data_IF_717129347908
#
_entry.id   IF_717129347908
#
_cell.length_a   1.000
_cell.length_b   1.000
_cell.length_c   1.000
_cell.angle_alpha   90.00
_cell.angle_beta   90.00
_cell.angle_gamma   90.00
#
_symmetry.space_group_name_H-M   'P 1'
#
loop_
_entity.id
_entity.type
_entity.pdbx_description
1 polymer ?
#
# COMPACT_ATOMS: atom_id res chain seq x y z
N UNK A 1 2.51 49.03 25.22
CA UNK A 1 2.68 47.73 25.50
C UNK A 1 1.31 46.56 24.71
N UNK A 2 0.46 47.12 24.55
CA UNK A 2 -0.77 46.08 23.69
C UNK A 2 -0.47 45.86 22.25
N UNK A 3 0.12 47.01 21.66
CA UNK A 3 0.82 47.18 20.20
C UNK A 3 1.54 45.87 20.35
N UNK A 4 2.67 46.10 20.81
CA UNK A 4 3.97 45.07 20.59
C UNK A 4 3.55 43.45 21.07
N UNK A 5 2.10 43.37 21.49
CA UNK A 5 2.08 41.97 21.73
C UNK A 5 1.46 41.71 20.57
N UNK A 6 0.20 42.37 19.81
CA UNK A 6 -0.52 42.36 19.06
C UNK A 6 0.45 41.66 17.31
N UNK A 7 1.46 42.78 17.92
CA UNK A 7 2.79 42.51 16.57
C UNK A 7 3.54 40.89 16.29
N UNK A 8 4.06 40.69 17.57
CA UNK A 8 4.31 39.53 17.93
C UNK A 8 3.55 38.11 17.89
N UNK A 9 2.09 38.35 18.03
CA UNK A 9 1.10 37.43 17.88
C UNK A 9 0.47 37.23 16.67
N UNK A 10 0.49 38.71 15.95
CA UNK A 10 0.37 38.09 14.51
C UNK A 10 1.83 37.94 13.40
N UNK A 11 2.77 38.19 13.76
CA UNK A 11 4.50 38.11 13.46
C UNK A 11 4.64 36.53 13.35
N UNK A 12 3.97 35.50 14.78
CA UNK A 12 3.77 34.22 14.78
C UNK A 12 3.19 33.34 14.05
N UNK A 13 1.74 33.65 14.01
CA UNK A 13 1.22 33.47 12.84
C UNK A 13 1.56 33.48 11.38
N UNK A 14 1.59 34.55 11.00
CA UNK A 14 2.59 34.47 9.93
C UNK A 14 3.38 33.46 9.63
N UNK A 15 4.39 33.25 10.34
CA UNK A 15 5.55 32.15 10.16
C UNK A 15 5.19 31.02 10.57
N UNK A 16 4.30 31.09 10.88
CA UNK A 16 3.28 29.56 11.54
C UNK A 16 2.99 28.88 9.81
N UNK A 17 2.15 29.92 9.34
CA UNK A 17 2.08 29.47 7.79
C UNK A 17 3.03 28.65 7.29
N UNK A 18 4.67 29.29 6.80
CA UNK A 18 5.31 28.74 5.97
C UNK A 18 6.26 27.42 6.29
N UNK A 19 6.15 27.44 8.02
CA UNK A 19 6.41 25.88 8.72
C UNK A 19 5.65 24.92 8.72
N UNK A 20 4.46 25.13 8.65
CA UNK A 20 3.50 24.50 8.66
C UNK A 20 3.76 23.70 6.92
N UNK A 21 3.74 24.75 5.98
CA UNK A 21 3.70 23.75 4.49
C UNK A 21 5.19 23.80 4.35
N UNK A 22 6.57 24.07 4.87
CA UNK A 22 7.22 22.84 5.12
C UNK A 22 7.70 21.63 5.43
N UNK A 23 7.25 21.83 7.21
CA UNK A 23 6.74 20.33 7.81
C UNK A 23 5.92 19.71 7.02
N UNK A 24 4.92 19.68 6.60
CA UNK A 24 4.29 19.24 5.76
C UNK A 24 4.65 18.59 4.56
N UNK A 25 5.42 19.77 3.67
CA UNK A 25 6.14 18.86 2.27
C UNK A 25 6.73 18.24 2.68
N UNK A 26 7.86 18.21 3.78
CA UNK A 26 9.30 17.54 4.05
C UNK A 26 8.93 16.36 4.78
N UNK A 27 7.79 15.96 5.00
CA UNK A 27 7.36 14.79 6.05
C UNK A 27 7.58 13.91 5.43
N UNK A 28 7.34 13.35 4.00
CA UNK A 28 7.90 12.01 3.41
C UNK A 28 9.75 12.27 4.02
N UNK A 29 10.22 13.05 3.04
CA UNK A 29 11.78 13.04 3.74
C UNK A 29 12.07 13.13 4.85
N UNK A 30 11.71 13.24 5.77
CA UNK A 30 12.15 13.43 7.24
C UNK A 30 11.55 11.77 7.76
N UNK A 31 11.07 10.82 7.78
CA UNK A 31 10.11 9.81 7.67
C UNK A 31 11.10 9.04 7.17
N UNK A 32 11.72 9.40 6.35
CA UNK A 32 12.56 8.26 5.45
C UNK A 32 14.00 8.33 5.87
N UNK A 33 14.20 9.50 6.18
CA UNK A 33 15.55 10.07 6.89
C UNK A 33 15.80 9.21 8.06
N UNK A 34 14.48 9.68 9.18
CA UNK A 34 14.90 8.82 10.23
C UNK A 34 14.23 7.26 9.98
N UNK A 35 13.60 6.33 9.45
CA UNK A 35 14.01 4.92 8.92
C UNK A 35 15.36 4.92 8.57
N UNK A 36 16.06 5.03 7.71
CA UNK A 36 17.34 4.85 7.31
C UNK A 36 18.17 5.06 8.30
N UNK A 37 17.97 6.31 9.17
CA UNK A 37 19.21 6.66 10.15
C UNK A 37 19.04 5.53 11.66
N UNK A 38 17.84 5.39 11.88
CA UNK A 38 17.51 4.39 13.27
C UNK A 38 17.12 3.41 12.43
N UNK A 39 17.24 2.65 11.25
CA UNK A 39 16.78 1.48 11.35
C UNK A 39 15.61 1.03 12.02
N UNK A 40 14.39 2.11 12.47
CA UNK A 40 13.05 1.74 12.32
C UNK A 40 12.47 1.30 10.76
N UNK A 41 11.64 0.09 11.05
CA UNK A 41 10.62 -0.45 9.67
C UNK A 41 10.03 -0.07 9.76
N UNK A 42 9.34 0.45 8.53
CA UNK A 42 7.98 0.20 8.07
C UNK A 42 7.27 -0.39 8.72
N UNK A 43 6.10 -0.34 9.11
CA UNK A 43 4.95 -1.75 9.94
C UNK A 43 4.45 -2.34 8.45
N UNK A 44 4.42 -3.98 8.16
CA UNK A 44 3.78 -4.71 7.19
C UNK A 44 2.43 -3.93 6.88
N UNK A 45 1.73 -3.51 7.71
CA UNK A 45 0.30 -2.99 7.64
C UNK A 45 0.46 -1.86 6.99
N UNK A 46 0.83 -0.59 6.89
CA UNK A 46 1.34 0.33 5.74
C UNK A 46 2.28 0.14 4.48
N UNK A 47 3.17 -0.52 4.20
CA UNK A 47 3.80 -1.36 3.56
C UNK A 47 3.51 -2.25 2.10
N UNK A 48 2.37 -2.85 2.84
CA UNK A 48 2.02 -4.17 1.91
C UNK A 48 2.80 -5.42 2.89
N UNK A 49 3.75 -5.14 3.44
CA UNK A 49 4.47 -6.40 4.06
C UNK A 49 6.05 -6.64 3.20
N UNK A 50 6.39 -7.53 3.08
CA UNK A 50 7.41 -8.31 2.08
C UNK A 50 7.13 -8.71 1.47
N UNK A 51 7.78 -8.95 -0.07
CA UNK A 51 7.38 -9.82 -1.18
C UNK A 51 7.96 -11.07 -0.94
N UNK A 52 7.02 -11.98 -0.76
CA UNK A 52 7.53 -13.05 -0.93
C UNK A 52 7.89 -14.24 -1.86
N UNK A 53 6.92 -13.71 -3.16
CA UNK A 53 6.87 -14.24 -4.51
C UNK A 53 6.81 -13.23 -5.42
N UNK A 54 7.67 -13.65 -6.31
CA UNK A 54 7.37 -12.80 -7.35
C UNK A 54 6.84 -13.85 -8.62
N UNK A 55 6.42 -13.37 -9.38
CA UNK A 55 5.88 -14.49 -10.68
C UNK A 55 6.21 -13.44 -11.96
N UNK A 56 7.10 -14.20 -13.08
CA UNK A 56 7.53 -13.21 -14.25
C UNK A 56 6.81 -13.80 -15.49
N UNK A 57 6.00 -13.03 -15.84
CA UNK A 57 5.18 -12.91 -17.44
C UNK A 57 5.68 -11.79 -18.05
N UNK A 58 5.31 -12.64 -19.55
CA UNK A 58 5.76 -11.65 -20.93
C UNK A 58 4.96 -10.36 -20.42
N UNK A 59 5.52 -9.23 -19.93
CA UNK A 59 5.34 -8.11 -20.29
C UNK A 59 4.84 -7.25 -18.66
N UNK A 60 4.73 -8.05 -18.08
CA UNK A 60 4.87 -7.50 -16.13
C UNK A 60 5.09 -8.29 -15.70
N UNK A 61 5.28 -8.45 -14.38
CA UNK A 61 5.47 -9.21 -12.86
C UNK A 61 4.57 -8.94 -12.21
N UNK A 62 3.82 -10.03 -11.52
CA UNK A 62 3.22 -10.45 -9.84
C UNK A 62 3.74 -10.53 -8.67
N UNK A 63 3.53 -9.65 -7.91
CA UNK A 63 4.22 -9.75 -6.73
C UNK A 63 3.07 -9.68 -5.50
N UNK A 64 3.52 -10.82 -4.94
CA UNK A 64 2.45 -11.76 -3.41
C UNK A 64 3.89 -11.14 -2.31
N UNK A 65 2.64 -10.14 -1.82
CA UNK A 65 3.37 -9.88 -0.45
C UNK A 65 3.07 -10.72 1.01
N UNK A 66 3.58 -10.90 2.08
CA UNK A 66 3.45 -11.49 3.42
C UNK A 66 2.11 -11.40 3.46
N UNK A 67 0.84 -11.96 3.96
CA UNK A 67 -0.20 -11.56 4.58
C UNK A 67 -0.04 -10.74 6.16
N UNK A 68 -0.51 -9.50 6.29
CA UNK A 68 -0.56 -8.14 7.20
C UNK A 68 -1.40 -8.90 8.09
N UNK A 69 -1.33 -9.56 9.10
CA UNK A 69 -2.10 -9.15 10.93
C UNK A 69 -2.03 -8.28 11.49
N UNK A 70 -0.88 -7.39 11.52
CA UNK A 70 -0.58 -6.92 12.60
C UNK A 70 -1.28 -5.63 13.12
N UNK A 71 -1.39 -5.58 14.79
CA UNK A 71 -2.02 -4.73 15.11
C UNK A 71 -1.33 -4.50 16.69
N UNK A 72 -1.20 -2.95 17.07
CA UNK A 72 -0.86 -2.31 18.23
C UNK A 72 -0.38 -2.86 19.67
N UNK A 73 -1.38 -4.12 19.67
CA UNK A 73 -1.56 -4.80 20.61
C UNK A 73 -1.17 -6.26 20.60
N UNK A 74 -1.10 -6.57 18.99
CA UNK A 74 -0.53 -8.29 18.34
C UNK A 74 -1.55 -8.35 17.56
N UNK A 75 -1.41 -9.53 16.99
CA UNK A 75 -2.06 -9.79 15.59
C UNK A 75 -3.92 -9.26 15.75
N UNK A 76 -4.11 -8.83 14.28
CA UNK A 76 -5.57 -8.62 14.51
C UNK A 76 -6.44 -9.96 13.87
N UNK A 77 -8.12 -9.61 13.90
CA UNK A 77 -8.99 -10.65 13.81
C UNK A 77 -8.94 -10.79 12.11
N UNK A 78 -8.41 -10.04 11.16
CA UNK A 78 -8.46 -9.36 9.87
C UNK A 78 -7.38 -8.27 9.37
N UNK A 79 -6.84 -9.02 8.27
CA UNK A 79 -5.71 -8.53 7.88
C UNK A 79 -5.83 -8.62 6.34
N UNK A 80 -4.89 -8.43 5.91
CA UNK A 80 -4.83 -8.09 3.89
C UNK A 80 -3.64 -8.90 4.00
N UNK A 81 -3.56 -9.44 2.34
CA UNK A 81 -2.09 -9.66 1.35
C UNK A 81 -2.26 -8.46 0.48
N UNK A 82 -1.30 -8.04 -0.16
CA UNK A 82 -0.78 -6.64 -1.13
C UNK A 82 -0.88 -7.75 -2.59
N UNK A 83 -1.04 -7.25 -3.46
CA UNK A 83 -0.89 -8.41 -4.82
C UNK A 83 -0.70 -6.83 -5.87
N UNK A 84 0.81 -6.66 -6.26
CA UNK A 84 1.85 -5.85 -6.97
C UNK A 84 1.50 -6.51 -8.29
N UNK A 85 1.12 -5.54 -9.61
CA UNK A 85 2.00 -5.72 -10.95
C UNK A 85 2.64 -5.15 -11.47
N UNK A 86 3.44 -5.47 -11.92
CA UNK A 86 4.34 -4.40 -12.32
C UNK A 86 4.48 -4.64 -13.92
N UNK A 87 4.63 -3.33 -14.65
CA UNK A 87 4.70 -3.70 -16.05
C UNK A 87 5.93 -4.01 -16.53
N UNK A 88 6.87 -4.33 -17.04
CA UNK A 88 8.53 -4.68 -17.61
C UNK A 88 8.39 -3.96 -18.25
N UNK A 89 7.69 -3.52 -20.00
CA UNK A 89 7.48 -2.72 -20.78
C UNK A 89 6.63 -1.64 -21.21
N UNK A 90 6.19 -1.10 -19.83
CA UNK A 90 5.68 0.35 -20.24
C UNK A 90 4.48 0.04 -20.15
N UNK A 91 3.89 -1.10 -20.68
CA UNK A 91 2.01 -1.26 -20.54
C UNK A 91 1.88 -2.30 -19.88
N UNK A 92 0.61 -2.20 -19.47
CA UNK A 92 -0.08 -3.73 -19.10
C UNK A 92 -0.88 -3.96 -20.19
N UNK A 93 -1.33 -5.37 -20.23
CA UNK A 93 -2.15 -5.72 -21.01
C UNK A 93 -3.79 -5.33 -20.56
N UNK A 94 -4.66 -5.67 -21.85
CA UNK A 94 -5.84 -5.39 -21.72
C UNK A 94 -6.76 -5.46 -20.46
N UNK A 95 -6.57 -6.90 -19.78
CA UNK A 95 -6.68 -7.76 -18.93
C UNK A 95 -5.67 -8.54 -18.13
N UNK A 96 -5.63 -8.05 -16.69
CA UNK A 96 -4.85 -9.61 -16.03
C UNK A 96 -5.76 -10.29 -16.17
N UNK A 97 -5.46 -11.45 -15.73
CA UNK A 97 -6.08 -12.84 -15.14
C UNK A 97 -5.57 -13.66 -14.20
N UNK A 98 -5.64 -13.75 -12.96
CA UNK A 98 -4.61 -14.96 -12.09
C UNK A 98 -5.20 -15.22 -11.62
N UNK A 99 -4.75 -16.65 -11.03
CA UNK A 99 -5.12 -17.23 -9.83
C UNK A 99 -4.31 -17.44 -8.83
N UNK A 100 -4.25 -16.99 -7.78
CA UNK A 100 -3.44 -16.78 -6.64
C UNK A 100 -3.19 -17.66 -5.64
N UNK A 101 -2.23 -18.43 -4.94
CA UNK A 101 -2.23 -19.25 -4.11
C UNK A 101 -1.00 -17.91 -2.85
N UNK A 102 -2.02 -17.39 -1.99
CA UNK A 102 -0.98 -16.15 -1.54
C UNK A 102 -0.66 -16.93 0.10
N UNK A 103 -0.38 -18.29 0.10
CA UNK A 103 0.27 -18.97 1.29
C UNK A 103 1.09 -19.98 0.85
N UNK A 104 1.09 -20.45 -0.02
CA UNK A 104 2.05 -21.21 -0.68
C UNK A 104 1.67 -22.91 -0.21
N UNK A 105 0.44 -22.76 -0.34
CA UNK A 105 -0.04 -24.62 0.74
C UNK A 105 -0.50 -25.62 -0.62
N UNK A 106 -0.32 -24.66 -1.82
CA UNK A 106 -0.79 -25.76 -2.90
C UNK A 106 -2.25 -25.62 -3.53
N UNK A 107 -2.89 -24.91 -2.71
CA UNK A 107 -4.35 -24.92 -3.39
C UNK A 107 -4.55 -22.80 -3.61
N UNK A 108 -5.51 -22.89 -4.95
CA UNK A 108 -5.45 -21.46 -5.14
C UNK A 108 -6.82 -20.81 -4.38
N UNK A 109 -6.17 -19.45 -3.95
CA UNK A 109 -7.12 -19.10 -2.35
C UNK A 109 -8.22 -18.07 -3.34
N UNK A 110 -7.62 -17.42 -4.23
CA UNK A 110 -8.78 -16.90 -5.09
C UNK A 110 -8.22 -16.46 -6.49
N UNK A 111 -9.03 -15.88 -7.27
CA UNK A 111 -8.90 -15.47 -9.09
C UNK A 111 -9.05 -13.94 -8.74
N UNK A 112 -8.12 -13.30 -9.66
CA UNK A 112 -8.04 -11.78 -9.63
C UNK A 112 -8.61 -11.24 -11.20
N UNK A 113 -9.68 -10.75 -11.99
CA UNK A 113 -9.47 -10.06 -12.98
C UNK A 113 -9.50 -8.64 -12.80
N UNK A 114 -8.61 -8.18 -13.66
CA UNK A 114 -8.46 -6.63 -13.85
C UNK A 114 -8.93 -6.39 -15.25
N UNK A 115 -9.48 -5.35 -15.51
CA UNK A 115 -9.85 -4.57 -16.88
C UNK A 115 -8.55 -3.59 -16.33
N UNK A 116 -7.29 -3.35 -17.13
CA UNK A 116 -6.61 -2.71 -16.80
C UNK A 116 -6.51 -1.02 -17.48
N UNK A 117 -7.89 -0.75 -18.48
CA UNK A 117 -7.83 0.56 -18.80
C UNK A 117 -9.14 1.02 -17.70
N UNK A 118 -10.04 0.62 -17.39
CA UNK A 118 -11.31 0.91 -16.51
C UNK A 118 -10.71 0.93 -15.24
N UNK A 119 -9.69 -0.13 -14.67
CA UNK A 119 -9.50 -0.25 -13.27
C UNK A 119 -10.40 -1.36 -12.64
N UNK A 120 -11.35 -1.83 -13.24
CA UNK A 120 -12.60 -2.51 -12.93
C UNK A 120 -11.41 -3.82 -12.28
N UNK A 121 -12.20 -4.69 -11.32
CA UNK A 121 -11.87 -5.97 -10.30
C UNK A 121 -12.72 -6.66 -10.05
N UNK A 122 -12.57 -7.72 -11.07
CA UNK A 122 -13.33 -9.17 -10.35
C UNK A 122 -12.37 -10.07 -9.47
N UNK A 123 -12.98 -9.93 -8.09
CA UNK A 123 -12.34 -11.48 -7.39
C UNK A 123 -13.47 -12.12 -7.03
N UNK A 124 -12.56 -13.31 -7.45
CA UNK A 124 -13.67 -14.51 -7.15
C UNK A 124 -12.67 -15.22 -6.31
N UNK A 125 -13.60 -15.13 -4.21
CA UNK A 125 -12.89 -16.16 -3.24
C UNK A 125 -13.24 -17.24 -3.76
N UNK A 126 -12.16 -18.56 -3.79
CA UNK A 126 -11.81 -19.81 -3.80
C UNK A 126 -11.91 -20.18 -2.62
N UNK A 127 -11.42 -19.87 -1.77
CA UNK A 127 -11.05 -20.47 0.11
C UNK A 127 -11.81 -19.15 1.02
N UNK A 128 -12.20 -19.66 1.59
CA UNK A 128 -12.65 -19.03 2.89
C UNK A 128 -11.75 -18.08 3.72
N UNK A 129 -10.90 -17.37 4.01
CA UNK A 129 -10.34 -16.54 4.62
C UNK A 129 -10.21 -15.13 3.78
N UNK A 130 -10.60 -14.84 2.35
CA UNK A 130 -10.76 -13.91 2.01
C UNK A 130 -12.27 -13.67 1.74
N UNK A 131 -12.09 -12.37 2.19
CA UNK A 131 -13.33 -11.59 2.49
C UNK A 131 -13.89 -10.55 0.81
N UNK A 132 -12.96 -9.57 1.02
CA UNK A 132 -13.14 -8.90 -0.19
C UNK A 132 -11.88 -7.77 -0.94
N UNK A 133 -12.02 -7.54 -2.26
CA UNK A 133 -11.13 -6.23 -2.28
C UNK A 133 -11.27 -5.14 -2.03
N UNK A 134 -10.01 -4.82 -1.67
CA UNK A 134 -9.91 -3.08 -1.47
C UNK A 134 -10.35 -2.29 -3.16
N UNK A 135 -10.03 -1.19 -2.96
CA UNK A 135 -10.09 -0.32 -4.62
C UNK A 135 -8.81 -0.43 -4.97
N UNK A 136 -8.68 -0.84 -6.27
CA UNK A 136 -6.97 -0.94 -6.93
C UNK A 136 -6.62 0.92 -7.03
N UNK A 137 -5.17 0.08 -6.46
CA UNK A 137 -4.61 1.91 -6.74
C UNK A 137 -3.79 1.67 -8.19
N UNK A 138 -3.85 2.42 -9.35
CA UNK A 138 -3.03 2.58 -10.42
C UNK A 138 -1.88 4.08 -10.44
N UNK A 139 -0.68 3.38 -10.42
CA UNK A 139 0.58 4.08 -10.78
C UNK A 139 0.82 3.85 -12.21
N UNK A 140 1.73 4.76 -12.82
CA UNK A 140 1.94 4.34 -14.23
C UNK A 140 2.46 3.18 -14.39
N UNK A 141 3.40 2.18 -13.71
CA UNK A 141 4.29 1.18 -13.82
C UNK A 141 3.44 0.42 -13.18
N UNK A 142 2.88 0.12 -12.19
CA UNK A 142 2.95 -0.27 -10.71
C UNK A 142 0.59 -0.38 -10.97
N UNK A 143 0.46 -1.50 -10.84
CA UNK A 143 -1.17 -1.87 -9.87
C UNK A 143 -1.39 -2.71 -9.18
N UNK A 144 -1.84 -2.06 -7.62
CA UNK A 144 -1.85 -2.41 -6.04
C UNK A 144 -3.17 -2.83 -6.01
N UNK A 145 -3.39 -4.01 -5.23
CA UNK A 145 -4.59 -4.49 -4.89
C UNK A 145 -4.32 -5.02 -3.61
N UNK A 146 -4.78 -4.87 -2.79
CA UNK A 146 -5.20 -5.41 -1.11
C UNK A 146 -6.25 -5.96 -1.22
N UNK A 147 -6.25 -7.36 -0.40
CA UNK A 147 -7.43 -8.88 -0.38
C UNK A 147 -7.46 -8.64 0.89
N UNK A 148 -8.59 -8.05 1.46
CA UNK A 148 -8.77 -8.16 3.06
C UNK A 148 -9.13 -9.75 3.42
N UNK A 149 -8.50 -10.15 4.67
CA UNK A 149 -8.17 -12.08 4.43
C UNK A 149 -8.65 -11.54 6.39
N UNK A 150 -9.19 -12.99 6.71
CA UNK A 150 -9.64 -13.52 8.29
C UNK A 150 -8.73 -13.95 8.61
N UNK A 151 -8.09 -13.32 9.91
CA UNK A 151 -6.79 -13.97 10.45
C UNK A 151 -7.76 -15.56 10.85
N UNK A 152 -6.98 -17.01 10.54
CA UNK A 152 -7.33 -18.16 10.58
C UNK A 152 -7.47 -18.29 12.02
#
# INVERSE_FOLDING_TARGET
MKNIRMIMAYSWAVLAVPLILATFLGMPTWARFLVDTTGLKVAPKFSGGEVIRTIEYQGYSTRIHEPSFDGLFGPCKQGFVQIDWKANAGSFPETISEMIDYDQNGTVDFSVVIQTQTDQVTLKALDSPVIAPEPLISIPDMKILRIRLRNP
#
